data_IF_736756125324
#
_entry.id   IF_736756125324
#
_cell.length_a   1.000
_cell.length_b   1.000
_cell.length_c   1.000
_cell.angle_alpha   90.00
_cell.angle_beta   90.00
_cell.angle_gamma   90.00
#
_symmetry.space_group_name_H-M   'P 1'
#
loop_
_entity.id
_entity.type
_entity.pdbx_description
1 polymer ?
#
# COMPACT_ATOMS: atom_id res chain seq x y z
N UNK A 1 36.75 0.00 -24.00
CA UNK A 1 36.85 1.63 -23.88
C UNK A 1 36.00 2.35 -24.83
N UNK A 2 35.05 2.93 -24.34
CA UNK A 2 34.51 3.50 -25.28
C UNK A 2 34.57 5.31 -25.42
N UNK A 3 35.44 5.71 -26.61
CA UNK A 3 35.50 6.51 -26.54
C UNK A 3 34.42 7.32 -27.87
N UNK A 4 33.15 8.13 -26.92
CA UNK A 4 32.79 9.00 -27.43
C UNK A 4 32.58 10.26 -26.66
N UNK A 5 33.07 11.05 -27.03
CA UNK A 5 32.71 12.39 -26.46
C UNK A 5 31.78 13.06 -27.23
N UNK A 6 30.46 13.37 -27.09
CA UNK A 6 29.23 14.01 -27.28
C UNK A 6 27.58 13.44 -26.92
N UNK A 7 27.63 12.19 -25.83
CA UNK A 7 26.39 12.21 -25.37
C UNK A 7 26.25 12.61 -24.26
N UNK A 8 24.52 13.53 -24.69
CA UNK A 8 24.33 14.27 -23.41
C UNK A 8 23.69 13.55 -22.60
N UNK A 9 23.00 11.98 -22.65
CA UNK A 9 22.70 11.34 -22.22
C UNK A 9 23.85 10.63 -20.92
N UNK A 10 23.62 10.44 -19.41
CA UNK A 10 24.59 10.11 -18.56
C UNK A 10 24.74 8.77 -18.79
N UNK A 11 26.15 8.33 -19.37
CA UNK A 11 26.19 7.38 -20.12
C UNK A 11 26.09 6.30 -18.95
N UNK A 12 25.61 6.23 -17.80
CA UNK A 12 25.37 5.18 -17.14
C UNK A 12 24.42 4.56 -17.03
N UNK A 13 23.06 5.05 -17.39
CA UNK A 13 21.90 3.82 -17.75
C UNK A 13 22.17 3.58 -19.07
N UNK A 14 23.14 3.12 -19.87
CA UNK A 14 23.24 2.16 -21.16
C UNK A 14 24.09 0.94 -20.88
N UNK A 15 24.01 -0.39 -21.03
CA UNK A 15 24.46 -1.68 -21.32
C UNK A 15 25.87 -1.88 -19.67
N UNK A 16 26.72 -2.21 -20.06
CA UNK A 16 28.03 -2.60 -19.06
C UNK A 16 28.21 -1.88 -18.16
N UNK A 17 28.19 -0.55 -18.23
CA UNK A 17 28.31 0.77 -17.41
C UNK A 17 27.58 0.93 -16.14
N UNK A 18 25.88 -0.34 -16.47
CA UNK A 18 24.93 -0.01 -15.20
C UNK A 18 25.50 -0.31 -13.69
N UNK A 19 25.81 0.30 -12.37
CA UNK A 19 26.06 -0.09 -11.61
C UNK A 19 25.29 -1.50 -11.32
N UNK A 20 26.05 -2.51 -10.68
CA UNK A 20 25.93 -3.93 -10.05
C UNK A 20 24.33 -3.93 -9.40
N UNK A 21 23.68 -3.06 -8.17
CA UNK A 21 22.88 -2.72 -7.91
C UNK A 21 21.92 -2.52 -8.59
N UNK A 22 21.80 -1.58 -9.50
CA UNK A 22 20.85 -1.64 -10.47
C UNK A 22 20.52 -2.65 -11.16
N UNK A 23 21.21 -3.39 -12.00
CA UNK A 23 21.57 -4.64 -12.50
C UNK A 23 20.94 -5.66 -11.88
N UNK A 24 20.73 -5.88 -10.71
CA UNK A 24 20.19 -7.02 -9.62
C UNK A 24 18.52 -6.49 -9.76
N UNK A 25 18.34 -5.26 -9.55
CA UNK A 25 16.81 -4.70 -9.66
C UNK A 25 16.29 -5.12 -11.17
N UNK A 26 17.35 -4.51 -12.15
CA UNK A 26 16.58 -5.19 -13.12
C UNK A 26 16.12 -6.74 -13.57
N UNK A 27 17.35 -7.79 -13.05
CA UNK A 27 17.51 -8.89 -13.20
C UNK A 27 15.73 -9.20 -12.89
N UNK A 28 15.29 -8.59 -11.84
CA UNK A 28 14.11 -8.79 -11.00
C UNK A 28 12.77 -9.10 -11.62
N UNK A 29 13.16 -8.42 -13.29
CA UNK A 29 12.32 -8.24 -14.05
C UNK A 29 12.27 -9.08 -15.29
N UNK A 30 13.48 -10.05 -15.42
CA UNK A 30 13.78 -10.75 -16.22
C UNK A 30 13.33 -12.37 -15.69
N UNK A 31 12.63 -12.74 -16.36
CA UNK A 31 12.16 -14.41 -16.28
C UNK A 31 10.62 -14.43 -15.99
N UNK A 32 11.00 -15.85 -15.58
CA UNK A 32 9.28 -16.37 -14.87
C UNK A 32 9.12 -15.70 -13.49
N UNK A 33 8.09 -14.70 -13.91
CA UNK A 33 7.61 -13.62 -12.78
C UNK A 33 6.85 -14.59 -11.59
N UNK A 34 6.26 -16.23 -11.49
CA UNK A 34 6.37 -17.01 -10.56
C UNK A 34 7.77 -17.43 -9.84
N UNK A 35 9.16 -17.45 -10.55
CA UNK A 35 10.12 -17.45 -9.87
C UNK A 35 10.81 -16.83 -8.94
N UNK A 36 10.57 -17.12 -7.51
CA UNK A 36 11.18 -15.84 -6.86
C UNK A 36 13.01 -15.78 -6.41
N UNK A 37 13.72 -16.73 -7.29
CA UNK A 37 14.95 -17.14 -7.58
C UNK A 37 16.08 -15.20 -7.41
N UNK A 38 15.57 -14.40 -8.54
CA UNK A 38 15.96 -13.48 -8.90
C UNK A 38 15.80 -12.33 -7.75
N UNK A 39 14.48 -12.48 -6.99
CA UNK A 39 14.15 -11.56 -5.64
C UNK A 39 14.95 -12.04 -4.92
N UNK A 40 14.99 -13.48 -4.95
CA UNK A 40 15.73 -14.13 -3.36
C UNK A 40 17.63 -13.47 -3.49
N UNK A 41 17.90 -13.64 -4.57
CA UNK A 41 19.49 -12.96 -5.11
C UNK A 41 19.37 -11.56 -4.84
N UNK A 42 18.28 -10.78 -4.59
CA UNK A 42 18.08 -9.34 -4.64
C UNK A 42 18.52 -9.24 -3.10
N UNK A 43 17.54 -9.58 -2.18
CA UNK A 43 17.22 -9.87 -0.57
C UNK A 43 19.18 -10.34 -0.45
N UNK A 44 19.19 -11.41 -0.79
CA UNK A 44 20.80 -11.58 -0.18
C UNK A 44 21.48 -10.77 -0.48
N UNK A 45 21.13 -10.08 -1.64
CA UNK A 45 22.47 -8.95 -2.06
C UNK A 45 22.29 -7.74 -1.17
N UNK A 46 20.59 -7.38 -0.62
CA UNK A 46 20.42 -6.34 0.12
C UNK A 46 20.97 -6.78 1.36
N UNK A 47 21.40 -7.56 2.56
CA UNK A 47 21.50 -8.17 3.28
C UNK A 47 22.68 -7.91 3.31
N UNK A 48 23.66 -8.02 2.69
CA UNK A 48 24.77 -7.86 2.50
C UNK A 48 25.19 -6.79 2.72
N UNK A 49 25.05 -5.90 1.73
CA UNK A 49 24.92 -4.25 1.52
C UNK A 49 24.06 -3.48 1.57
N UNK A 50 24.00 -3.28 3.08
CA UNK A 50 22.93 -2.32 3.32
C UNK A 50 22.72 -0.87 2.78
N UNK A 51 24.23 -0.62 2.44
CA UNK A 51 24.02 1.05 1.95
C UNK A 51 23.92 0.76 0.86
N UNK A 52 23.06 0.05 0.15
CA UNK A 52 22.77 0.38 -0.98
C UNK A 52 21.41 0.38 -1.25
N UNK A 53 20.51 -0.42 -0.13
CA UNK A 53 19.08 -0.66 -0.01
C UNK A 53 18.34 0.73 -0.05
N UNK A 54 18.44 1.90 0.16
CA UNK A 54 17.86 3.53 -0.17
C UNK A 54 17.85 3.18 -1.82
N UNK A 55 19.00 2.94 -2.34
CA UNK A 55 19.53 3.70 -4.15
C UNK A 55 18.18 2.26 -4.47
N UNK A 56 18.34 1.54 -3.94
CA UNK A 56 17.58 -0.16 -4.90
C UNK A 56 16.10 0.51 -4.79
N UNK A 57 15.53 0.90 -3.45
CA UNK A 57 13.99 0.95 -3.04
C UNK A 57 13.34 2.28 -4.08
N UNK A 58 14.60 3.49 -4.40
CA UNK A 58 14.65 4.63 -4.83
C UNK A 58 14.18 3.78 -6.49
N UNK A 59 14.95 3.09 -7.21
CA UNK A 59 14.84 2.58 -8.42
C UNK A 59 13.17 1.74 -8.46
N UNK A 60 13.11 1.03 -7.69
CA UNK A 60 12.02 0.31 -7.92
C UNK A 60 10.35 1.11 -7.49
N UNK A 61 10.56 1.94 -6.92
CA UNK A 61 9.57 3.22 -7.58
C UNK A 61 9.43 3.94 -8.44
N UNK A 62 11.27 4.40 -9.35
CA UNK A 62 11.29 4.99 -9.93
C UNK A 62 10.44 4.06 -11.73
N UNK A 63 10.94 2.90 -11.33
CA UNK A 63 10.25 1.62 -12.79
C UNK A 63 9.19 1.70 -12.54
N UNK A 64 8.83 1.37 -10.96
CA UNK A 64 6.54 1.16 -11.59
C UNK A 64 6.67 2.42 -11.61
N UNK A 65 6.66 3.78 -11.27
CA UNK A 65 5.73 5.23 -11.96
C UNK A 65 6.29 4.96 -13.68
N UNK A 66 7.27 4.25 -14.17
CA UNK A 66 7.58 4.26 -15.70
C UNK A 66 6.45 3.35 -15.99
N UNK A 67 6.43 2.22 -15.09
CA UNK A 67 5.55 1.23 -15.70
C UNK A 67 4.40 1.28 -15.62
N UNK A 68 3.52 2.05 -14.89
CA UNK A 68 2.14 3.09 -14.59
C UNK A 68 1.95 3.81 -15.48
N UNK A 69 2.75 4.34 -16.18
CA UNK A 69 2.87 5.12 -17.33
C UNK A 69 2.71 4.47 -18.72
N UNK A 70 3.29 3.85 -19.05
CA UNK A 70 3.66 2.52 -19.67
C UNK A 70 2.27 1.37 -19.88
N UNK A 71 1.60 1.19 -18.82
CA UNK A 71 0.57 0.18 -18.61
C UNK A 71 1.20 -1.12 -18.94
N UNK A 72 2.60 -1.37 -18.19
CA UNK A 72 2.90 -2.80 -17.78
C UNK A 72 2.78 -3.99 -16.71
N UNK A 73 1.72 -4.18 -16.61
CA UNK A 73 0.51 -4.59 -15.01
C UNK A 73 1.82 -5.46 -14.40
N UNK A 74 2.45 -6.96 -15.23
CA UNK A 74 3.20 -7.46 -15.12
C UNK A 74 4.66 -7.45 -14.02
N UNK A 75 4.79 -5.86 -14.66
CA UNK A 75 6.70 -5.01 -13.73
C UNK A 75 5.34 -4.38 -12.36
N UNK A 76 4.46 -3.81 -12.77
CA UNK A 76 3.82 -3.47 -11.55
C UNK A 76 3.68 -4.15 -10.32
N UNK A 77 3.35 -5.86 -10.84
CA UNK A 77 2.88 -6.38 -9.95
C UNK A 77 4.51 -7.14 -9.01
N UNK A 78 5.34 -7.06 -10.10
CA UNK A 78 6.46 -7.87 -9.78
C UNK A 78 6.93 -6.54 -8.69
N UNK A 79 7.31 -5.47 -8.87
CA UNK A 79 7.71 -4.20 -8.22
C UNK A 79 7.24 -4.23 -6.70
N UNK A 80 5.99 -4.40 -6.75
CA UNK A 80 4.72 -4.09 -5.65
C UNK A 80 5.54 -6.16 -4.40
N UNK A 81 5.62 -6.50 -5.29
CA UNK A 81 5.76 -7.91 -4.42
C UNK A 81 7.26 -8.00 -4.30
N UNK A 82 8.21 -7.42 -5.04
CA UNK A 82 9.90 -7.34 -4.68
C UNK A 82 9.61 -5.75 -3.57
N UNK A 83 9.47 -5.26 -3.10
CA UNK A 83 9.44 -4.43 -1.86
C UNK A 83 8.88 -4.93 -0.81
N UNK A 84 7.89 -5.57 -1.28
CA UNK A 84 6.79 -6.58 0.33
C UNK A 84 7.98 -7.28 0.69
N UNK A 85 8.90 -8.51 -0.20
CA UNK A 85 9.59 -9.22 0.37
C UNK A 85 10.87 -8.45 0.75
N UNK A 86 11.50 -7.41 0.36
CA UNK A 86 12.82 -6.71 1.32
C UNK A 86 12.06 -6.18 2.07
N UNK A 87 11.05 -5.83 2.00
CA UNK A 87 10.25 -5.08 3.97
C UNK A 87 10.26 -6.32 4.71
N UNK A 88 9.61 -7.40 4.37
CA UNK A 88 9.99 -8.60 5.05
C UNK A 88 11.02 -9.21 5.95
N UNK A 89 12.42 -8.72 4.38
CA UNK A 89 13.60 -9.88 4.99
C UNK A 89 14.77 -8.25 5.10
N UNK A 90 14.80 -7.49 5.65
CA UNK A 90 15.71 -6.31 5.60
C UNK A 90 15.35 -5.11 6.75
N UNK A 91 15.00 -6.27 7.64
CA UNK A 91 15.06 -5.35 9.36
C UNK A 91 15.45 -4.42 9.60
N UNK A 92 16.90 -4.26 9.63
CA UNK A 92 17.89 -2.86 9.55
C UNK A 92 17.48 -1.54 8.97
N UNK A 93 16.96 -1.79 7.73
CA UNK A 93 16.48 -0.25 7.61
C UNK A 93 15.30 -0.43 7.20
N UNK A 94 13.97 -1.54 7.70
CA UNK A 94 12.72 -1.17 7.58
C UNK A 94 12.01 0.09 7.11
N UNK A 95 12.45 0.80 7.87
CA UNK A 95 12.26 2.29 7.79
C UNK A 95 12.12 2.98 6.45
N UNK A 96 13.27 2.94 5.47
CA UNK A 96 14.13 3.18 4.39
C UNK A 96 13.03 2.70 3.62
N UNK A 97 12.81 1.46 3.65
CA UNK A 97 11.87 0.62 2.67
C UNK A 97 10.83 0.81 3.10
N UNK A 98 9.67 1.13 3.84
CA UNK A 98 8.35 1.64 4.12
C UNK A 98 8.10 3.01 3.80
N UNK A 99 9.03 3.55 3.88
CA UNK A 99 8.61 5.31 3.05
C UNK A 99 8.39 5.24 2.04
N UNK A 100 9.39 4.20 0.88
CA UNK A 100 9.56 4.05 0.00
C UNK A 100 8.53 3.34 -0.83
N UNK A 101 7.58 2.64 -0.19
CA UNK A 101 6.53 1.39 -0.19
C UNK A 101 5.79 2.21 -0.12
N UNK A 102 5.20 3.00 0.89
CA UNK A 102 3.82 3.80 1.47
C UNK A 102 4.05 4.41 -0.27
N UNK A 103 5.06 5.45 -0.70
CA UNK A 103 4.70 6.00 -1.96
C UNK A 103 4.62 5.53 -3.11
N UNK A 104 4.92 3.99 -3.10
CA UNK A 104 4.41 3.06 -4.23
C UNK A 104 3.13 2.70 -4.26
N UNK A 105 2.15 2.50 -2.58
CA UNK A 105 1.06 2.23 -2.62
C UNK A 105 -0.03 3.47 -2.95
N UNK A 106 0.90 4.93 -2.31
CA UNK A 106 -0.15 5.60 -3.45
C UNK A 106 -0.32 6.20 -4.50
N UNK A 107 0.96 5.87 -5.23
CA UNK A 107 0.80 5.99 -6.52
C UNK A 107 0.24 5.18 -7.10
N UNK A 108 0.16 4.08 -6.32
CA UNK A 108 -1.16 3.08 -7.32
C UNK A 108 -2.72 3.36 -7.02
N UNK A 109 -2.75 3.70 -5.96
CA UNK A 109 -3.76 4.37 -5.83
C UNK A 109 -4.46 5.73 -6.39
N UNK A 110 -3.85 6.41 -6.52
CA UNK A 110 -3.71 7.55 -7.66
C UNK A 110 -3.93 7.24 -8.72
N UNK A 111 -4.17 5.77 -9.37
CA UNK A 111 -4.64 5.27 -10.98
C UNK A 111 -6.19 5.49 -11.15
N UNK A 112 -6.48 5.31 -11.82
CA UNK A 112 -7.89 5.24 -12.39
C UNK A 112 -8.24 3.63 -12.47
N UNK A 113 -7.39 2.85 -12.51
CA UNK A 113 -7.56 1.05 -12.30
C UNK A 113 -7.68 0.25 -11.12
N UNK A 114 -9.20 -0.12 -11.19
CA UNK A 114 -9.53 -1.13 -9.74
C UNK A 114 -8.51 -1.70 -9.46
N UNK A 115 -8.03 -2.51 -10.76
CA UNK A 115 -6.95 -3.78 -10.37
C UNK A 115 -6.40 -2.94 -9.66
N UNK A 116 -5.15 -1.98 -10.12
CA UNK A 116 -4.10 -1.41 -9.60
C UNK A 116 -4.36 -1.26 -7.72
N UNK A 117 -5.23 -0.33 -7.64
CA UNK A 117 -6.41 -0.05 -5.98
C UNK A 117 -6.08 -1.14 -5.85
N UNK A 118 -6.77 -2.21 -5.81
CA UNK A 118 -7.01 -3.39 -4.79
C UNK A 118 -5.86 -4.26 -4.92
N UNK A 119 -5.04 -3.84 -5.94
CA UNK A 119 -3.13 -4.71 -5.42
C UNK A 119 -2.45 -3.97 -4.33
N UNK A 120 -2.68 -2.40 -4.67
CA UNK A 120 -1.69 -1.58 -3.42
C UNK A 120 -2.68 -1.33 -2.15
N UNK A 121 -3.84 -1.84 -1.88
CA UNK A 121 -4.84 -1.75 -0.68
C UNK A 121 -4.62 -3.31 0.25
N UNK A 122 -4.03 -4.50 -0.59
CA UNK A 122 -3.89 -5.76 -0.14
C UNK A 122 -2.36 -5.88 0.06
N UNK A 123 -1.62 -5.59 -0.71
CA UNK A 123 -0.37 -4.75 -0.14
C UNK A 123 0.11 -4.18 0.73
N UNK A 124 -0.39 -3.14 0.82
CA UNK A 124 -0.65 -2.31 2.60
C UNK A 124 -1.50 -3.05 3.54
N UNK A 125 -2.13 -3.98 3.24
CA UNK A 125 -2.55 -4.37 4.60
C UNK A 125 -1.69 -5.85 4.92
N UNK A 126 -0.78 -6.62 4.09
CA UNK A 126 0.05 -7.29 4.81
C UNK A 126 1.50 -6.52 5.55
N UNK A 127 1.60 -5.38 4.83
CA UNK A 127 2.67 -4.50 6.13
C UNK A 127 2.04 -3.69 7.20
N UNK A 128 0.80 -3.49 7.28
CA UNK A 128 -0.02 -3.10 7.90
C UNK A 128 0.39 -4.36 9.53
N UNK A 129 0.67 -5.57 8.97
CA UNK A 129 0.82 -6.26 9.84
C UNK A 129 2.37 -6.55 10.70
N UNK A 130 2.94 -6.13 10.09
CA UNK A 130 4.66 -6.20 10.66
C UNK A 130 4.75 -5.62 11.81
N UNK A 131 4.82 -5.79 12.73
CA UNK A 131 5.07 -5.30 14.22
C UNK A 131 7.12 -4.28 13.76
N UNK A 132 6.95 -3.40 14.37
CA UNK A 132 7.97 -2.07 14.63
C UNK A 132 8.63 -1.23 15.33
N UNK A 133 9.41 -0.93 15.70
CA UNK A 133 9.72 -0.60 17.34
C UNK A 133 9.32 1.31 16.71
N UNK A 134 9.78 1.70 15.77
CA UNK A 134 9.57 2.82 15.12
C UNK A 134 9.83 3.42 13.82
N UNK A 135 9.45 4.65 12.95
CA UNK A 135 8.29 5.55 13.47
C UNK A 135 6.61 5.89 12.42
N UNK A 136 6.27 6.41 13.06
CA UNK A 136 4.58 7.18 12.83
C UNK A 136 4.90 7.77 11.21
N UNK A 137 4.00 6.70 10.36
CA UNK A 137 4.01 7.21 8.87
C UNK A 137 2.69 8.17 9.08
N UNK A 138 2.71 9.10 9.57
CA UNK A 138 0.90 10.06 9.80
C UNK A 138 0.35 10.86 8.90
N UNK A 139 1.57 11.48 8.38
CA UNK A 139 1.13 11.80 6.97
C UNK A 139 1.46 11.12 5.61
N UNK A 140 2.28 10.17 5.95
CA UNK A 140 1.78 8.89 4.37
C UNK A 140 0.50 8.79 4.62
N UNK A 141 0.37 8.24 5.56
CA UNK A 141 -1.41 7.35 5.99
C UNK A 141 -2.53 8.74 5.77
N UNK A 142 -2.48 9.99 5.95
CA UNK A 142 -3.61 10.80 5.66
C UNK A 142 -3.51 10.69 4.44
N UNK A 143 -3.01 11.07 3.63
CA UNK A 143 -2.96 10.64 1.95
C UNK A 143 -3.80 9.14 1.61
N UNK A 144 -3.59 8.39 2.25
CA UNK A 144 -3.60 7.08 1.86
C UNK A 144 -5.30 6.89 2.55
N UNK A 145 -5.94 7.29 3.42
CA UNK A 145 -7.12 7.28 4.20
C UNK A 145 -8.20 7.64 3.07
N UNK A 146 -7.68 9.12 2.38
CA UNK A 146 -8.93 9.74 1.56
C UNK A 146 -8.82 8.67 0.40
N UNK A 147 -8.36 7.97 -0.12
CA UNK A 147 -7.99 7.16 -1.05
C UNK A 147 -8.88 5.89 -0.47
N UNK A 148 -8.94 5.39 0.73
CA UNK A 148 -9.27 4.22 0.91
C UNK A 148 -11.07 4.57 1.16
N UNK A 149 -11.28 5.48 2.12
CA UNK A 149 -12.60 5.85 1.97
C UNK A 149 -12.99 6.22 0.54
N UNK A 150 -12.72 6.70 -0.22
CA UNK A 150 -13.29 6.81 -1.55
C UNK A 150 -13.55 5.28 -2.15
N UNK A 151 -12.53 4.23 -2.25
CA UNK A 151 -12.93 2.74 -2.48
C UNK A 151 -13.68 2.45 -1.52
N UNK A 152 -13.60 2.53 -0.36
CA UNK A 152 -15.15 1.78 0.42
C UNK A 152 -16.43 2.68 -0.13
N UNK A 153 -16.56 3.94 -0.82
CA UNK A 153 -17.35 4.44 -1.63
C UNK A 153 -18.04 3.96 -2.62
N UNK A 154 -17.11 3.12 -3.09
CA UNK A 154 -17.76 2.69 -4.54
C UNK A 154 -18.77 2.32 -4.97
N UNK A 155 -19.57 2.52 -6.35
CA UNK A 155 -21.04 2.39 -6.53
C UNK A 155 -20.89 2.35 -8.06
N UNK A 156 -20.24 1.21 -8.47
CA UNK A 156 -19.80 0.45 -9.57
C UNK A 156 -21.47 -0.40 -9.45
N UNK A 157 -22.32 -0.13 -11.06
CA UNK A 157 -23.24 -1.11 -11.20
C UNK A 157 -23.09 -2.35 -11.41
N UNK A 158 -21.72 -2.72 -11.35
CA UNK A 158 -21.33 -4.15 -11.16
C UNK A 158 -21.39 -4.91 -9.75
N UNK A 159 -21.92 -5.30 -9.07
CA UNK A 159 -22.35 -5.48 -7.88
C UNK A 159 -20.85 -6.02 -7.02
N UNK A 160 -20.41 -7.08 -7.90
CA UNK A 160 -19.34 -8.11 -7.80
C UNK A 160 -17.74 -6.79 -7.75
N UNK A 161 -18.09 -6.44 -8.60
CA UNK A 161 -16.63 -5.11 -8.83
C UNK A 161 -17.55 -4.37 -7.42
N UNK A 162 -18.11 -4.22 -7.21
CA UNK A 162 -18.64 -2.66 -6.09
C UNK A 162 -17.69 -3.69 -4.81
N UNK A 163 -18.51 -4.65 -4.98
CA UNK A 163 -18.25 -4.99 -3.14
C UNK A 163 -16.16 -5.66 -3.29
N UNK A 164 -15.79 -6.08 -4.33
CA UNK A 164 -14.26 -6.04 -4.46
C UNK A 164 -13.90 -4.90 -4.03
N UNK A 165 -14.06 -3.56 -5.09
CA UNK A 165 -13.29 -2.37 -4.27
C UNK A 165 -13.44 -1.81 -3.23
N UNK A 166 -15.12 -2.27 -2.46
CA UNK A 166 -15.07 -1.48 -0.76
C UNK A 166 -14.78 -2.76 -0.33
N UNK A 167 -14.27 -3.79 -0.62
CA UNK A 167 -13.88 -4.41 0.50
C UNK A 167 -12.17 -4.34 0.69
N UNK A 168 -11.57 -3.53 -0.15
CA UNK A 168 -10.29 -3.05 -0.71
C UNK A 168 -10.10 -1.74 -0.11
N UNK A 169 -10.84 -1.17 0.09
CA UNK A 169 -11.33 0.28 0.65
C UNK A 169 -11.30 -0.25 2.63
N UNK A 170 -12.18 -0.73 2.58
CA UNK A 170 -12.09 -1.35 4.29
C UNK A 170 -10.85 -1.86 5.14
N UNK A 171 -10.42 -2.59 4.18
CA UNK A 171 -9.21 -3.28 4.43
C UNK A 171 -7.97 -2.74 4.73
N UNK A 172 -7.86 -1.58 3.52
CA UNK A 172 -7.42 -0.26 3.76
C UNK A 172 -7.22 0.73 5.08
N UNK A 173 -8.66 0.72 5.32
CA UNK A 173 -8.68 1.86 6.55
C UNK A 173 -8.27 0.77 7.70
N UNK A 174 -8.65 -0.85 7.52
CA UNK A 174 -8.29 -1.44 8.58
C UNK A 174 -6.64 -1.52 9.11
N UNK A 175 -5.62 -1.56 7.72
CA UNK A 175 -4.51 -1.03 7.91
C UNK A 175 -3.93 -0.20 8.35
N UNK A 176 -4.61 1.05 8.06
CA UNK A 176 -4.28 2.27 8.98
C UNK A 176 -4.62 2.69 10.22
N UNK A 177 -5.19 1.91 10.65
CA UNK A 177 -6.59 1.89 11.98
C UNK A 177 -5.07 0.64 13.06
N UNK A 178 -4.66 -0.47 12.54
CA UNK A 178 -3.68 -0.87 12.88
C UNK A 178 -2.99 -0.66 13.12
N UNK A 179 -1.96 0.56 12.06
CA UNK A 179 -0.93 0.79 12.36
C UNK A 179 -0.83 1.98 13.19
N UNK A 180 -1.75 2.61 13.05
CA UNK A 180 -2.31 3.80 14.30
C UNK A 180 -2.23 3.23 15.84
N UNK A 181 -1.40 3.21 16.74
CA UNK A 181 -1.37 2.67 18.04
C UNK A 181 -1.40 3.95 19.09
N UNK A 182 -1.68 3.55 20.08
CA UNK A 182 -2.16 4.30 21.53
C UNK A 182 -2.78 5.74 21.48
N UNK A 183 -1.58 6.96 22.00
CA UNK A 183 -1.96 8.26 22.18
C UNK A 183 -1.79 9.11 21.07
N UNK A 184 -1.88 8.32 19.96
CA UNK A 184 -1.68 9.06 18.41
C UNK A 184 -3.28 8.58 17.80
N UNK A 185 -4.19 7.65 18.08
CA UNK A 185 -5.53 7.90 18.12
C UNK A 185 -6.06 8.97 18.92
N UNK A 186 -5.44 9.38 20.12
CA UNK A 186 -5.54 10.52 20.70
C UNK A 186 -4.86 12.17 19.80
N UNK A 187 -4.38 11.96 19.30
CA UNK A 187 -3.88 12.86 18.00
C UNK A 187 -4.79 13.42 16.85
N UNK A 188 -4.94 12.14 16.30
CA UNK A 188 -6.05 12.01 14.78
C UNK A 188 -7.48 12.23 15.58
N UNK A 189 -7.88 12.18 16.56
CA UNK A 189 -9.17 12.04 17.18
C UNK A 189 -8.98 13.72 18.34
N UNK A 190 -8.00 13.85 18.47
CA UNK A 190 -7.98 15.71 19.22
C UNK A 190 -7.79 16.85 18.02
N UNK A 191 -7.42 16.26 17.19
CA UNK A 191 -6.53 16.97 15.81
C UNK A 191 -7.44 17.06 14.42
N UNK A 192 -7.77 15.83 13.82
CA UNK A 192 -7.91 15.53 12.61
C UNK A 192 -9.42 15.04 12.09
N UNK A 193 -9.36 15.69 10.75
CA UNK A 193 -10.74 15.35 9.89
C UNK A 193 -10.75 13.68 9.68
N UNK A 194 -9.99 12.86 9.89
CA UNK A 194 -10.00 11.70 9.34
C UNK A 194 -11.08 10.41 9.27
N UNK A 195 -11.32 10.88 11.12
CA UNK A 195 -12.25 9.76 11.54
C UNK A 195 -13.79 10.73 10.88
N UNK A 196 -14.13 11.84 10.77
CA UNK A 196 -14.92 12.63 9.41
C UNK A 196 -15.05 11.68 8.77
N UNK A 197 -14.04 10.93 8.00
CA UNK A 197 -14.28 10.36 6.73
C UNK A 197 -14.48 8.70 6.96
N UNK A 198 -13.50 8.11 7.47
CA UNK A 198 -13.72 7.11 8.13
C UNK A 198 -14.96 6.30 8.84
N UNK A 199 -15.43 6.77 9.68
CA UNK A 199 -16.81 6.31 10.20
C UNK A 199 -18.22 6.49 9.34
N UNK A 200 -17.85 7.67 8.14
CA UNK A 200 -19.24 7.66 7.73
C UNK A 200 -18.54 6.45 6.49
N UNK A 201 -17.84 5.99 6.17
CA UNK A 201 -17.48 5.04 4.96
C UNK A 201 -17.68 3.62 5.67
N UNK A 202 -17.03 3.57 6.94
CA UNK A 202 -17.21 2.26 7.47
C UNK A 202 -18.80 2.26 7.90
N UNK A 203 -19.87 2.84 7.95
CA UNK A 203 -21.52 3.14 8.45
C UNK A 203 -22.39 3.04 7.08
N UNK A 204 -21.83 3.73 5.94
CA UNK A 204 -22.30 3.38 4.77
C UNK A 204 -22.60 1.86 4.58
N UNK A 205 -20.81 1.14 4.04
CA UNK A 205 -20.94 -0.23 3.89
C UNK A 205 -22.03 -1.46 4.82
N UNK A 206 -22.31 -0.98 6.27
CA UNK A 206 -22.70 -1.47 7.36
C UNK A 206 -24.17 -1.31 7.24
N UNK A 207 -24.57 -0.21 6.17
CA UNK A 207 -26.48 0.48 6.54
C UNK A 207 -27.25 0.05 5.32
N UNK A 208 -25.90 0.10 3.71
CA UNK A 208 -26.33 -0.20 2.68
C UNK A 208 -26.70 -1.84 2.82
N UNK A 209 -25.74 -3.01 3.11
CA UNK A 209 -25.76 -4.23 3.48
C UNK A 209 -25.55 -4.54 1.64
N UNK A 210 -24.38 -4.65 0.87
CA UNK A 210 -24.35 -4.46 -0.45
C UNK A 210 -25.17 -5.83 -0.69
N UNK A 211 -25.51 -6.06 -1.60
CA UNK A 211 -26.36 -7.10 -1.91
C UNK A 211 -25.28 -7.68 -2.73
N UNK A 212 -25.14 -9.62 -2.26
CA UNK A 212 -24.74 -10.66 -2.06
C UNK A 212 -25.29 -11.51 -3.20
N UNK A 213 -24.23 -11.82 -4.44
CA UNK A 213 -24.42 -12.68 -5.56
C UNK A 213 -24.69 -13.85 -4.92
N UNK A 214 -26.28 -14.34 -4.93
CA UNK A 214 -27.11 -15.53 -4.25
C UNK A 214 -25.97 -17.04 -5.15
N UNK A 215 -25.40 -17.01 -6.01
CA UNK A 215 -24.44 -18.27 -6.52
C UNK A 215 -22.99 -18.44 -6.04
N UNK A 216 -22.23 -17.63 -5.16
CA UNK A 216 -21.32 -17.41 -4.67
C UNK A 216 -20.98 -17.90 -3.11
N UNK A 217 -20.60 -18.61 -2.32
CA UNK A 217 -20.30 -18.62 -1.11
C UNK A 217 -19.22 -18.31 -0.73
N UNK A 218 -17.98 -18.06 -1.27
CA UNK A 218 -16.90 -17.23 -1.04
C UNK A 218 -16.96 -15.90 -0.97
N UNK A 219 -18.12 -15.05 -0.99
CA UNK A 219 -18.41 -13.87 -1.70
C UNK A 219 -17.88 -13.34 -0.09
N UNK A 220 -17.25 -12.24 -0.38
CA UNK A 220 -16.11 -11.33 0.88
C UNK A 220 -17.58 -10.21 1.00
N UNK A 221 -18.03 -9.69 2.27
CA UNK A 221 -19.30 -9.11 2.74
C UNK A 221 -18.61 -7.89 3.14
N UNK A 222 -18.76 -6.69 2.27
CA UNK A 222 -18.04 -5.58 2.91
C UNK A 222 -18.95 -5.06 4.11
N UNK A 223 -19.96 -5.50 4.20
CA UNK A 223 -20.99 -4.90 5.81
C UNK A 223 -20.71 -6.03 6.88
N UNK A 224 -19.75 -6.33 6.78
CA UNK A 224 -19.37 -7.70 8.01
C UNK A 224 -18.15 -7.06 8.20
N UNK A 225 -17.11 -6.73 6.83
CA UNK A 225 -16.03 -6.56 7.48
C UNK A 225 -15.90 -4.91 7.97
N UNK A 226 -16.52 -4.34 7.39
CA UNK A 226 -17.09 -2.65 7.83
C UNK A 226 -17.42 -3.09 9.45
N UNK A 227 -18.58 -3.70 10.24
CA UNK A 227 -18.83 -3.95 11.25
C UNK A 227 -17.31 -4.71 12.42
N UNK A 228 -16.73 -5.76 11.68
CA UNK A 228 -15.45 -5.72 12.42
C UNK A 228 -14.32 -4.42 12.77
N UNK A 229 -14.19 -3.49 11.79
CA UNK A 229 -13.26 -2.47 11.59
C UNK A 229 -13.68 -1.24 12.40
N UNK A 230 -15.22 -1.10 12.39
CA UNK A 230 -16.14 -0.21 13.27
C UNK A 230 -15.67 -0.43 14.57
N UNK A 231 -15.65 -2.06 15.13
CA UNK A 231 -15.81 -2.68 16.79
C UNK A 231 -14.63 -2.44 16.76
N UNK A 232 -13.98 -2.51 16.23
CA UNK A 232 -12.34 -2.33 16.62
C UNK A 232 -11.66 -0.87 17.28
N UNK A 233 -12.33 -0.21 15.72
CA UNK A 233 -12.40 1.74 16.38
C UNK A 233 -12.96 1.97 17.66
N UNK A 234 -14.22 1.39 18.18
CA UNK A 234 -15.19 1.58 18.96
C UNK A 234 -14.47 0.92 19.83
N UNK A 235 -13.73 0.01 20.41
CA UNK A 235 -12.93 -0.86 21.71
C UNK A 235 -12.15 -0.32 22.04
N UNK A 236 -10.90 0.86 20.86
CA UNK A 236 -9.83 1.52 21.42
C UNK A 236 -10.54 2.48 21.43
N UNK A 237 -11.55 3.47 21.79
CA UNK A 237 -11.64 4.91 22.22
C UNK A 237 -11.86 4.76 23.65
N UNK A 238 -11.27 5.38 23.86
CA UNK A 238 -10.59 5.92 25.57
C UNK A 238 -11.73 6.99 26.01
N UNK A 239 -12.09 7.69 27.08
CA UNK A 239 -12.66 8.81 27.63
C UNK A 239 -12.20 9.95 26.71
N UNK A 240 -11.13 9.85 26.19
CA UNK A 240 -10.92 11.36 25.68
C UNK A 240 -10.52 11.21 24.50
N UNK A 241 -10.97 9.65 23.38
CA UNK A 241 -10.86 9.87 22.41
C UNK A 241 -12.61 9.25 21.98
N UNK A 242 -13.34 8.98 22.60
CA UNK A 242 -14.95 8.49 22.44
C UNK A 242 -15.72 9.87 21.52
N UNK A 243 -15.34 11.00 22.07
CA UNK A 243 -16.18 11.90 21.49
C UNK A 243 -15.97 12.85 19.81
N UNK A 244 -15.02 12.13 19.13
CA UNK A 244 -15.17 12.41 17.66
C UNK A 244 -15.78 11.47 16.95
N UNK A 245 -15.51 10.20 17.76
CA UNK A 245 -16.11 8.59 17.09
C UNK A 245 -17.55 9.05 17.21
N UNK A 246 -18.10 9.71 17.96
CA UNK A 246 -19.71 9.99 18.74
C UNK A 246 -20.23 10.82 17.89
N UNK A 247 -19.12 12.50 17.86
CA UNK A 247 -19.94 13.08 16.96
C UNK A 247 -19.95 12.37 15.18
N UNK A 248 -19.13 11.73 15.06
CA UNK A 248 -19.21 11.34 13.40
C UNK A 248 -20.29 10.30 13.55
N UNK A 249 -20.49 9.77 14.04
CA UNK A 249 -21.91 8.63 14.13
C UNK A 249 -23.01 9.95 13.78
N UNK A 250 -23.00 11.10 14.94
CA UNK A 250 -24.27 11.86 14.82
C UNK A 250 -24.70 13.05 13.78
N UNK A 251 -23.33 12.98 12.47
CA UNK A 251 -23.20 13.86 11.68
C UNK A 251 -23.73 13.31 10.29
#
# INVERSE_FOLDING_TARGET
MCLSARCHVPCVLVGPCRPKWMRMVDNVYSGNPQESNNQNKLIHYCLHQPDKLDRIAKYLYKRLSQDVNRRYDLNMFIAIECINKLIQACHGQRLVLAQVFLRMVHLLLQTNRVDLQILAAKSFVEFSQIEDDVPNYLKEYNDLIDHFCSMAHASSPNIRERNKVRMAGIFGIQGVVRKTVGDQLHLDVVHGSNMNKIIPSLLLNIFEKPELDPGTEDQEDPSQEAVFVFKDIASRASHSNIRPVVTSILT
#
